data_IF_225578935149
#
_entry.id   IF_225578935149
#
_cell.length_a   1.000
_cell.length_b   1.000
_cell.length_c   1.000
_cell.angle_alpha   90.00
_cell.angle_beta   90.00
_cell.angle_gamma   90.00
#
_symmetry.space_group_name_H-M   'P 1'
#
loop_
_entity.id
_entity.type
_entity.pdbx_description
1 polymer ?
#
# COMPACT_ATOMS: atom_id res chain seq x y z
N UNK A 1 -13.01 22.92 -49.57
CA UNK A 1 -13.60 24.22 -49.22
C UNK A 1 -14.97 23.62 -48.32
N UNK A 2 -15.02 22.18 -47.69
CA UNK A 2 -16.18 21.81 -46.83
C UNK A 2 -15.75 21.44 -45.69
N UNK A 3 -14.44 21.91 -45.01
CA UNK A 3 -13.69 21.75 -43.41
C UNK A 3 -14.14 23.05 -42.28
N UNK A 4 -13.84 23.95 -43.36
CA UNK A 4 -13.75 25.77 -42.58
C UNK A 4 -15.65 26.01 -41.96
N UNK A 5 -16.60 25.69 -43.37
CA UNK A 5 -17.72 25.72 -43.11
C UNK A 5 -18.94 24.85 -41.87
N UNK A 6 -18.01 23.69 -41.65
CA UNK A 6 -18.31 22.65 -40.77
C UNK A 6 -17.94 22.82 -39.48
N UNK A 7 -16.90 23.47 -39.11
CA UNK A 7 -16.36 23.87 -37.83
C UNK A 7 -16.92 25.34 -37.27
N UNK A 8 -17.42 26.36 -38.37
CA UNK A 8 -17.96 27.16 -38.01
C UNK A 8 -19.31 27.20 -37.72
N UNK A 9 -19.82 26.43 -38.31
CA UNK A 9 -21.37 25.70 -37.88
C UNK A 9 -21.30 24.69 -36.69
N UNK A 10 -20.34 24.09 -36.43
CA UNK A 10 -20.21 23.39 -35.09
C UNK A 10 -20.02 24.35 -34.17
N UNK A 11 -19.11 25.49 -33.93
CA UNK A 11 -19.21 26.50 -33.19
C UNK A 11 -20.50 27.35 -32.59
N UNK A 12 -20.78 27.71 -33.63
CA UNK A 12 -22.47 28.33 -33.17
C UNK A 12 -23.63 27.50 -33.07
N UNK A 13 -23.19 26.18 -33.36
CA UNK A 13 -24.26 25.75 -32.24
C UNK A 13 -23.74 25.25 -31.12
N UNK A 14 -22.73 25.08 -30.59
CA UNK A 14 -22.15 25.27 -28.87
C UNK A 14 -22.81 26.33 -28.58
N UNK A 15 -22.48 27.84 -28.93
CA UNK A 15 -23.02 28.98 -28.81
C UNK A 15 -24.28 29.05 -28.21
N UNK A 16 -25.52 28.91 -29.47
CA UNK A 16 -26.81 28.66 -29.29
C UNK A 16 -26.92 28.12 -27.75
N UNK A 17 -26.78 26.66 -28.03
CA UNK A 17 -27.10 25.92 -27.02
C UNK A 17 -26.50 26.40 -25.50
N UNK A 18 -25.31 26.97 -25.78
CA UNK A 18 -24.66 27.80 -24.57
C UNK A 18 -25.58 28.89 -23.86
N UNK A 19 -25.94 29.47 -25.02
CA UNK A 19 -27.28 30.74 -24.69
C UNK A 19 -28.72 30.47 -24.45
N UNK A 20 -29.43 29.24 -24.91
CA UNK A 20 -30.20 29.02 -24.40
C UNK A 20 -30.33 28.39 -22.91
N UNK A 21 -29.24 27.50 -22.81
CA UNK A 21 -28.99 27.02 -21.03
C UNK A 21 -29.45 28.33 -20.12
N UNK A 22 -28.32 28.67 -20.50
CA UNK A 22 -28.36 30.16 -20.00
C UNK A 22 -29.29 30.83 -19.84
N UNK A 23 -30.48 31.66 -20.60
CA UNK A 23 -31.68 31.81 -20.87
C UNK A 23 -32.86 30.81 -19.84
N UNK A 24 -33.00 29.59 -20.07
CA UNK A 24 -33.62 28.46 -19.69
C UNK A 24 -33.44 28.41 -18.33
N UNK A 25 -32.20 29.11 -17.45
CA UNK A 25 -31.80 28.78 -16.12
C UNK A 25 -31.73 29.87 -14.77
N UNK A 26 -31.92 30.93 -15.53
CA UNK A 26 -31.91 32.61 -14.82
C UNK A 26 -33.54 32.45 -13.64
N UNK A 27 -33.76 31.60 -12.80
CA UNK A 27 -34.75 31.27 -12.17
C UNK A 27 -34.70 30.03 -10.91
N UNK A 28 -34.13 29.35 -11.15
CA UNK A 28 -33.80 27.86 -10.17
C UNK A 28 -32.49 28.34 -8.90
N UNK A 29 -32.63 27.93 -8.35
CA UNK A 29 -31.71 28.34 -7.20
C UNK A 29 -30.97 27.09 -7.65
N UNK A 30 -29.42 27.30 -7.22
CA UNK A 30 -27.82 26.59 -7.65
C UNK A 30 -28.21 24.74 -6.66
N UNK A 31 -28.99 25.11 -5.89
CA UNK A 31 -29.57 23.72 -4.85
C UNK A 31 -30.03 22.66 -5.88
N UNK A 32 -31.61 23.16 -6.61
CA UNK A 32 -32.14 22.25 -7.39
C UNK A 32 -30.87 21.55 -8.36
N UNK A 33 -30.25 22.45 -9.29
CA UNK A 33 -29.09 22.42 -10.04
C UNK A 33 -28.03 20.98 -9.67
N UNK A 34 -28.15 21.34 -8.70
CA UNK A 34 -26.95 19.92 -7.88
C UNK A 34 -28.28 18.62 -7.67
N UNK A 35 -29.18 18.60 -7.00
CA UNK A 35 -30.28 17.43 -6.98
C UNK A 35 -30.43 16.67 -8.36
N UNK A 36 -30.70 17.43 -9.13
CA UNK A 36 -31.21 17.05 -10.89
C UNK A 36 -30.31 16.46 -11.56
N UNK A 37 -28.71 17.00 -11.13
CA UNK A 37 -27.58 16.45 -11.83
C UNK A 37 -27.08 15.28 -11.58
N UNK A 38 -27.69 15.24 -10.01
CA UNK A 38 -27.52 13.73 -9.24
C UNK A 38 -28.33 12.33 -9.75
N UNK A 39 -29.92 13.78 -10.04
CA UNK A 39 -30.78 11.98 -10.85
C UNK A 39 -30.62 12.07 -11.96
N UNK A 40 -30.25 12.76 -12.69
CA UNK A 40 -30.66 12.37 -14.34
C UNK A 40 -28.89 12.16 -14.75
N UNK A 41 -28.07 11.73 -14.09
CA UNK A 41 -27.27 11.23 -14.79
C UNK A 41 -25.74 10.28 -13.97
N UNK A 42 -26.84 10.08 -12.74
CA UNK A 42 -26.18 9.26 -12.06
C UNK A 42 -24.52 9.44 -11.25
N UNK A 43 -24.36 9.21 -9.88
CA UNK A 43 -23.35 9.53 -8.92
C UNK A 43 -21.99 10.00 -10.00
N UNK A 44 -21.59 9.72 -10.72
CA UNK A 44 -20.28 9.50 -11.32
C UNK A 44 -20.05 10.82 -12.11
N UNK A 45 -20.91 11.78 -12.04
CA UNK A 45 -20.76 13.24 -12.54
C UNK A 45 -20.30 14.40 -11.60
N UNK A 46 -20.53 13.56 -10.73
CA UNK A 46 -19.56 14.56 -9.31
C UNK A 46 -18.25 14.02 -9.05
N UNK A 47 -17.33 15.02 -9.27
CA UNK A 47 -15.65 14.49 -9.72
C UNK A 47 -15.57 14.19 -7.81
N UNK A 48 -16.31 13.18 -7.23
CA UNK A 48 -15.48 12.94 -5.97
C UNK A 48 -16.21 11.34 -5.57
N UNK A 49 -15.07 10.70 -5.88
CA UNK A 49 -15.46 9.02 -5.56
C UNK A 49 -16.17 9.23 -4.13
N UNK A 50 -17.22 8.55 -3.95
CA UNK A 50 -17.33 8.53 -2.46
C UNK A 50 -16.28 7.27 -1.97
N UNK A 51 -15.89 7.99 -0.37
CA UNK A 51 -15.11 7.05 0.17
C UNK A 51 -15.75 5.93 0.46
N UNK A 52 -16.07 4.77 -0.33
CA UNK A 52 -16.92 3.39 0.08
C UNK A 52 -15.87 2.32 0.93
N UNK A 53 -16.83 2.27 2.63
CA UNK A 53 -15.98 1.26 3.47
C UNK A 53 -15.24 0.44 2.49
N UNK A 54 -16.14 -0.20 1.77
CA UNK A 54 -16.12 -1.71 1.01
C UNK A 54 -14.47 -1.40 0.29
N UNK A 55 -13.85 -0.35 -0.27
CA UNK A 55 -12.87 0.21 -0.83
C UNK A 55 -12.06 0.43 0.07
N UNK A 56 -12.14 0.67 1.41
CA UNK A 56 -11.20 1.09 1.99
C UNK A 56 -10.26 -0.23 2.65
N UNK A 57 -10.77 -1.35 2.47
CA UNK A 57 -10.19 -2.93 2.79
C UNK A 57 -9.00 -2.88 1.64
N UNK A 58 -9.34 -2.36 0.25
CA UNK A 58 -8.73 -2.46 -0.65
C UNK A 58 -7.63 -1.64 -0.55
N UNK A 59 -7.64 -0.47 0.22
CA UNK A 59 -6.30 0.08 0.79
C UNK A 59 -5.78 0.30 1.91
N UNK A 60 -6.36 -1.25 2.88
CA UNK A 60 -6.02 -1.32 3.69
C UNK A 60 -4.98 -2.37 3.58
N UNK A 61 -4.74 -3.24 2.23
CA UNK A 61 -4.44 -4.43 2.24
C UNK A 61 -2.84 -4.12 2.19
N UNK A 62 -2.18 -3.19 1.70
CA UNK A 62 -0.68 -2.92 1.65
C UNK A 62 -0.43 -3.18 2.71
N UNK A 63 -0.74 -2.54 3.89
CA UNK A 63 -0.42 -2.58 5.44
C UNK A 63 -0.53 -3.55 5.99
N UNK A 64 -1.21 -4.60 5.69
CA UNK A 64 -1.58 -6.04 6.67
C UNK A 64 -0.53 -6.92 5.59
N UNK A 65 -0.45 -6.91 4.30
CA UNK A 65 0.88 -7.61 3.45
C UNK A 65 1.68 -7.54 4.08
N UNK A 66 2.20 -5.72 4.33
CA UNK A 66 3.62 -5.26 5.17
C UNK A 66 4.04 -5.88 6.11
N UNK A 67 2.72 -5.65 7.10
CA UNK A 67 2.72 -5.98 8.50
C UNK A 67 2.56 -7.58 8.51
N UNK A 68 2.15 -8.41 7.81
CA UNK A 68 2.36 -9.97 8.13
C UNK A 68 3.87 -10.54 7.86
N UNK A 69 4.80 -9.75 6.55
CA UNK A 69 6.04 -10.07 6.15
C UNK A 69 6.63 -9.43 7.22
N UNK A 70 6.87 -8.37 7.52
CA UNK A 70 7.95 -8.18 8.56
C UNK A 70 7.56 -8.79 10.14
N UNK A 71 6.47 -8.94 10.60
CA UNK A 71 6.28 -9.64 11.83
C UNK A 71 6.93 -11.11 11.05
N UNK A 72 5.97 -11.99 10.64
CA UNK A 72 6.75 -12.99 9.97
C UNK A 72 8.71 -13.25 9.77
N UNK A 73 9.28 -12.37 9.25
CA UNK A 73 10.86 -11.86 9.23
C UNK A 73 11.08 -11.79 10.46
N UNK A 74 10.30 -10.88 11.21
CA UNK A 74 11.25 -10.51 13.11
C UNK A 74 11.20 -11.60 13.73
N UNK A 75 9.90 -13.09 13.44
CA UNK A 75 9.34 -14.15 14.44
C UNK A 75 10.48 -14.54 14.03
N UNK A 76 10.91 -15.45 12.63
CA UNK A 76 11.95 -16.14 12.51
C UNK A 76 13.48 -15.75 12.88
N UNK A 77 13.72 -14.30 12.50
CA UNK A 77 14.95 -13.34 13.11
C UNK A 77 15.33 -13.89 14.76
N UNK A 78 14.09 -13.26 15.70
CA UNK A 78 14.11 -14.22 16.89
C UNK A 78 14.61 -15.71 17.05
N UNK A 79 13.72 -16.17 16.58
CA UNK A 79 13.95 -17.95 16.94
C UNK A 79 15.39 -18.56 16.18
N UNK A 80 15.71 -17.89 15.26
CA UNK A 80 17.11 -18.10 14.67
C UNK A 80 18.24 -18.04 16.07
N UNK A 81 18.21 -17.26 16.55
CA UNK A 81 18.62 -16.75 17.70
C UNK A 81 18.64 -17.48 18.85
N UNK A 82 17.80 -18.23 19.37
CA UNK A 82 16.83 -18.98 20.38
C UNK A 82 17.33 -20.37 19.98
N UNK A 83 17.57 -20.72 18.68
CA UNK A 83 18.03 -22.35 18.48
C UNK A 83 19.64 -22.22 18.34
N UNK A 84 20.02 -21.44 17.85
CA UNK A 84 21.58 -22.20 17.68
C UNK A 84 22.81 -21.90 18.87
N UNK A 85 21.50 -21.58 19.92
CA UNK A 85 22.61 -22.08 21.45
C UNK A 85 22.13 -23.82 21.76
N UNK A 86 20.80 -24.08 21.42
CA UNK A 86 20.42 -25.44 22.01
C UNK A 86 20.95 -26.47 20.36
N UNK A 87 20.66 -25.79 19.45
CA UNK A 87 21.47 -26.59 18.20
C UNK A 87 23.45 -26.94 18.78
N UNK A 88 23.82 -25.93 19.02
CA UNK A 88 25.40 -25.71 19.64
C UNK A 88 25.30 -26.81 21.34
N UNK A 89 24.38 -26.89 21.82
CA UNK A 89 23.92 -27.82 23.14
C UNK A 89 24.11 -29.33 22.45
N UNK A 90 23.46 -29.20 21.64
CA UNK A 90 23.05 -30.55 21.16
C UNK A 90 24.20 -31.43 20.45
N UNK A 91 24.68 -30.68 20.11
CA UNK A 91 26.21 -31.40 19.08
C UNK A 91 26.96 -31.60 19.78
N UNK A 92 27.50 -31.36 21.14
CA UNK A 92 28.18 -31.14 22.32
C UNK A 92 27.59 -32.65 23.27
N UNK A 93 26.76 -32.75 23.58
CA UNK A 93 25.73 -34.01 23.92
C UNK A 93 25.93 -35.40 23.60
N UNK A 94 26.20 -35.56 22.22
CA UNK A 94 26.16 -36.70 21.45
C UNK A 94 27.73 -37.32 21.58
N UNK A 95 29.19 -36.39 21.60
CA UNK A 95 30.25 -36.89 21.71
C UNK A 95 30.82 -36.81 23.33
N UNK A 96 31.36 -37.86 23.12
CA UNK A 96 32.11 -39.15 24.35
C UNK A 96 33.43 -37.98 24.86
N UNK A 97 33.06 -36.63 25.19
CA UNK A 97 33.86 -35.15 25.28
C UNK A 97 34.29 -35.77 27.45
N UNK A 98 35.64 -35.16 27.05
CA UNK A 98 36.23 -35.42 28.81
C UNK A 98 35.86 -33.75 29.36
N UNK A 99 35.63 -33.55 30.97
CA UNK A 99 35.31 -32.78 30.89
C UNK A 99 35.97 -31.59 31.03
N UNK A 100 37.35 -31.61 30.13
CA UNK A 100 38.54 -30.24 30.18
C UNK A 100 37.99 -29.97 28.74
N UNK A 101 37.92 -30.84 27.81
CA UNK A 101 37.33 -30.80 26.35
C UNK A 101 36.09 -29.96 26.10
N UNK A 102 35.18 -30.27 26.97
CA UNK A 102 33.80 -29.76 26.73
C UNK A 102 34.11 -27.90 27.07
N UNK A 103 34.67 -28.01 27.97
CA UNK A 103 34.90 -26.46 28.41
C UNK A 103 35.33 -25.60 26.54
N UNK A 104 36.70 -26.26 26.44
CA UNK A 104 37.41 -25.88 25.21
C UNK A 104 36.21 -25.66 23.58
N UNK A 105 35.55 -26.86 23.77
CA UNK A 105 34.86 -27.29 23.01
C UNK A 105 33.77 -25.78 23.39
N UNK A 106 32.85 -25.46 24.17
CA UNK A 106 32.18 -24.66 24.44
C UNK A 106 32.41 -22.75 24.17
N UNK A 107 33.61 -23.10 24.29
CA UNK A 107 34.59 -21.41 24.42
C UNK A 107 34.62 -21.35 22.38
N UNK A 108 34.98 -22.65 22.00
CA UNK A 108 35.31 -22.34 20.48
C UNK A 108 34.06 -22.36 19.48
N UNK A 109 32.73 -23.19 20.12
CA UNK A 109 31.32 -23.10 19.38
C UNK A 109 30.16 -21.92 19.86
N UNK A 110 30.67 -21.34 20.86
CA UNK A 110 30.25 -20.03 21.18
C UNK A 110 30.03 -19.08 20.31
N UNK A 111 29.49 -18.27 18.97
CA UNK A 111 29.13 -17.78 18.26
C UNK A 111 29.82 -16.24 19.05
N UNK A 112 31.19 -15.46 18.31
CA UNK A 112 31.12 -14.45 18.68
C UNK A 112 30.02 -13.15 18.59
N UNK A 113 29.85 -12.47 19.91
CA UNK A 113 28.74 -11.37 19.58
C UNK A 113 29.04 -11.11 18.18
N UNK A 114 27.93 -11.45 17.59
CA UNK A 114 28.08 -10.37 15.95
C UNK A 114 27.81 -9.05 16.21
N UNK A 115 28.54 -8.56 16.04
CA UNK A 115 28.21 -6.78 15.88
C UNK A 115 27.07 -6.34 15.05
N UNK A 116 26.21 -5.88 15.99
CA UNK A 116 24.83 -5.46 15.77
C UNK A 116 25.19 -4.12 13.81
N UNK A 117 25.22 -5.34 12.80
CA UNK A 117 25.47 -4.64 11.59
C UNK A 117 24.31 -4.15 11.07
N UNK A 118 24.80 -2.46 11.12
CA UNK A 118 23.66 -1.34 10.60
C UNK A 118 23.31 -1.49 9.18
N UNK A 119 22.39 -1.57 8.19
CA UNK A 119 21.57 -1.41 7.29
C UNK A 119 22.47 -0.22 5.82
N UNK A 120 23.12 0.64 6.54
CA UNK A 120 24.49 1.34 5.86
C UNK A 120 25.54 0.93 5.87
N UNK A 121 26.00 0.10 6.25
CA UNK A 121 27.61 -0.35 5.88
C UNK A 121 28.24 -0.87 5.50
N UNK A 122 27.10 -0.95 3.96
CA UNK A 122 26.91 -1.55 2.54
C UNK A 122 27.00 -0.95 1.56
N UNK A 123 27.71 0.23 1.65
CA UNK A 123 28.16 1.28 0.32
C UNK A 123 29.06 1.13 0.23
#
# INVERSE_FOLDING_TARGET
MYGAQSVAANQLKILMLMWQFYLGRSGKSDKEIYQKLEEDFGETVLYAPKFDFQTAALWLSPVIVAGAAAGVWAYERHRQRTNVHIMALNLVRGVPLTPKEKETMLDLITPPRQPRRWPWERR
#
